data_IF_087226496287
#
_entry.id   IF_087226496287
#
_cell.length_a   1.000
_cell.length_b   1.000
_cell.length_c   1.000
_cell.angle_alpha   90.00
_cell.angle_beta   90.00
_cell.angle_gamma   90.00
#
_symmetry.space_group_name_H-M   'P 1'
#
loop_
_entity.id
_entity.type
_entity.pdbx_description
1 polymer ?
#
# COMPACT_ATOMS: atom_id res chain seq x y z
N UNK A 1 33.57 0.09 -17.07
CA UNK A 1 33.00 -1.20 -17.12
C UNK A 1 31.33 -1.03 -16.45
N UNK A 2 30.92 -0.49 -15.61
CA UNK A 2 29.57 0.19 -14.97
C UNK A 2 28.40 0.44 -16.21
N UNK A 3 29.02 1.39 -16.92
CA UNK A 3 28.14 1.98 -17.65
C UNK A 3 27.99 1.26 -18.67
N UNK A 4 28.62 -0.05 -19.48
CA UNK A 4 28.37 -0.81 -20.11
C UNK A 4 27.18 -1.82 -19.78
N UNK A 5 27.84 -2.26 -18.46
CA UNK A 5 26.63 -3.53 -17.87
C UNK A 5 25.23 -2.30 -17.63
N UNK A 6 25.26 -1.72 -17.48
CA UNK A 6 23.95 -0.96 -17.44
C UNK A 6 23.29 -1.18 -18.46
N UNK A 7 24.14 -0.37 -19.51
CA UNK A 7 23.35 -0.47 -21.21
C UNK A 7 23.09 -1.92 -21.43
N UNK A 8 24.17 -2.73 -21.40
CA UNK A 8 23.49 -4.35 -21.75
C UNK A 8 22.57 -4.77 -20.98
N UNK A 9 21.94 -4.46 -19.43
CA UNK A 9 20.83 -5.34 -19.00
C UNK A 9 19.76 -4.12 -19.32
N UNK A 10 20.05 -2.86 -19.65
CA UNK A 10 18.43 -1.81 -20.04
C UNK A 10 17.79 -2.11 -21.49
N UNK A 11 18.99 -2.32 -22.23
CA UNK A 11 18.85 -3.00 -23.84
C UNK A 11 18.30 -4.36 -23.94
N UNK A 12 19.06 -5.37 -22.75
CA UNK A 12 18.27 -6.98 -22.46
C UNK A 12 16.57 -6.42 -23.49
N UNK A 13 16.25 -7.89 -23.68
CA UNK A 13 14.85 -8.26 -23.89
C UNK A 13 13.65 -8.00 -22.46
N UNK A 14 14.40 -7.82 -21.30
CA UNK A 14 14.29 -8.11 -19.82
C UNK A 14 13.89 -6.49 -19.65
N UNK A 15 14.88 -5.94 -19.66
CA UNK A 15 15.19 -4.33 -19.54
C UNK A 15 13.91 -3.37 -20.60
N UNK A 16 13.89 -4.43 -21.56
CA UNK A 16 12.71 -3.52 -22.73
C UNK A 16 11.41 -3.23 -22.57
N UNK A 17 10.74 -4.76 -21.91
CA UNK A 17 10.04 -5.17 -21.57
C UNK A 17 9.21 -4.47 -20.12
N UNK A 18 10.22 -4.48 -19.12
CA UNK A 18 10.40 -3.56 -18.06
C UNK A 18 10.22 -2.02 -18.07
N UNK A 19 11.08 -1.64 -19.29
CA UNK A 19 11.21 -0.15 -19.57
C UNK A 19 9.39 0.14 -20.61
N UNK A 20 9.03 -1.05 -21.09
CA UNK A 20 7.15 -0.76 -21.43
C UNK A 20 6.38 -1.07 -20.52
N UNK A 21 6.15 -1.48 -19.40
CA UNK A 21 5.74 -2.13 -18.23
C UNK A 21 5.28 -0.61 -17.34
N UNK A 22 7.05 0.37 -16.96
CA UNK A 22 7.08 1.09 -16.00
C UNK A 22 5.78 2.30 -16.31
N UNK A 23 5.04 2.79 -17.36
CA UNK A 23 3.91 3.51 -17.19
C UNK A 23 2.74 2.92 -16.92
N UNK A 24 2.85 1.88 -16.75
CA UNK A 24 1.61 0.92 -15.92
C UNK A 24 1.54 0.56 -14.68
N UNK A 25 2.61 -0.05 -14.57
CA UNK A 25 3.31 -0.27 -12.91
C UNK A 25 3.79 0.58 -12.22
N UNK A 26 4.53 1.19 -12.58
CA UNK A 26 5.56 2.22 -11.22
C UNK A 26 5.30 3.27 -11.08
N UNK A 27 4.64 4.00 -12.47
CA UNK A 27 4.58 5.43 -12.55
C UNK A 27 2.92 6.00 -12.48
N UNK A 28 2.35 4.94 -13.08
CA UNK A 28 0.96 4.90 -12.68
C UNK A 28 0.47 5.19 -11.15
N UNK A 29 1.15 4.25 -10.29
CA UNK A 29 1.03 4.05 -9.00
C UNK A 29 1.50 5.31 -8.30
N UNK A 30 2.99 5.53 -8.27
CA UNK A 30 3.29 6.83 -8.11
C UNK A 30 2.61 8.17 -8.22
N UNK A 31 2.10 8.46 -9.58
CA UNK A 31 1.27 9.44 -9.99
C UNK A 31 -0.13 9.38 -8.88
N UNK A 32 -0.83 8.14 -8.62
CA UNK A 32 -1.78 8.34 -7.81
C UNK A 32 -1.71 8.38 -6.49
N UNK A 33 -0.62 7.74 -6.05
CA UNK A 33 0.00 8.51 -4.41
C UNK A 33 0.14 9.66 -4.16
N UNK A 34 0.44 10.53 -5.33
CA UNK A 34 0.62 11.77 -5.09
C UNK A 34 -0.53 12.67 -5.26
N UNK A 35 -1.56 12.65 -6.39
CA UNK A 35 -2.51 13.25 -7.24
C UNK A 35 -3.76 13.08 -6.34
N UNK A 36 -3.79 11.76 -6.02
CA UNK A 36 -5.24 11.19 -5.54
C UNK A 36 -5.33 11.24 -4.13
N UNK A 37 -4.26 10.61 -3.74
CA UNK A 37 -3.93 10.70 -2.02
C UNK A 37 -3.03 11.32 -1.67
N UNK A 38 -3.10 12.44 -2.11
CA UNK A 38 -2.18 13.37 -1.63
C UNK A 38 -1.04 12.88 -0.67
N UNK A 39 -0.33 11.86 -0.83
CA UNK A 39 1.12 11.46 -0.69
C UNK A 39 2.15 11.74 -1.27
N UNK A 40 2.61 13.31 -0.68
CA UNK A 40 3.89 13.98 -1.96
C UNK A 40 5.22 13.90 -0.82
N UNK A 41 5.39 13.52 0.30
CA UNK A 41 6.27 13.57 1.11
C UNK A 41 6.30 12.44 2.48
N UNK A 42 7.33 11.39 2.43
CA UNK A 42 7.32 10.98 3.85
C UNK A 42 7.18 11.78 4.71
N UNK A 43 6.51 11.12 5.97
CA UNK A 43 6.33 11.60 7.34
C UNK A 43 7.44 11.83 8.08
N UNK A 44 8.22 10.21 8.34
CA UNK A 44 9.44 9.83 9.44
C UNK A 44 10.67 10.03 8.78
N UNK A 45 11.18 10.68 9.33
CA UNK A 45 12.73 10.84 8.93
C UNK A 45 13.85 9.03 9.56
N UNK A 46 14.97 9.33 8.54
CA UNK A 46 15.71 8.33 8.89
C UNK A 46 15.20 6.77 8.14
N UNK A 47 16.36 6.12 7.47
CA UNK A 47 16.16 5.11 6.49
C UNK A 47 14.80 4.14 7.05
N UNK A 48 14.96 3.73 8.13
CA UNK A 48 14.37 2.44 8.12
C UNK A 48 12.87 2.83 8.45
N UNK A 49 12.92 4.14 9.14
CA UNK A 49 10.94 4.52 9.40
C UNK A 49 10.87 5.02 7.73
N UNK A 50 11.47 5.67 7.13
CA UNK A 50 10.82 5.73 5.51
C UNK A 50 10.77 4.35 4.48
N UNK A 51 11.47 3.60 5.36
CA UNK A 51 11.33 1.91 4.39
C UNK A 51 9.54 1.64 5.12
N UNK A 52 9.70 1.66 6.41
CA UNK A 52 8.14 1.56 6.72
C UNK A 52 7.36 1.88 6.14
N UNK A 53 7.26 3.43 6.29
CA UNK A 53 6.00 4.09 5.24
C UNK A 53 6.20 3.93 3.86
N UNK A 54 6.81 3.66 3.55
CA UNK A 54 6.73 3.06 1.79
C UNK A 54 6.04 1.90 1.83
N UNK A 55 6.45 0.56 2.65
CA UNK A 55 6.00 -1.00 2.80
C UNK A 55 4.81 -0.57 3.33
N UNK A 56 4.15 0.05 4.18
CA UNK A 56 2.43 0.35 5.02
C UNK A 56 1.84 0.72 3.26
N UNK A 57 2.49 1.69 2.86
CA UNK A 57 1.96 1.97 1.24
C UNK A 57 1.89 1.57 0.37
N UNK A 58 2.75 0.30 0.27
CA UNK A 58 2.90 -0.50 -0.82
C UNK A 58 1.64 -1.64 -0.56
N UNK A 59 1.74 -2.17 0.46
CA UNK A 59 0.66 -2.66 1.17
C UNK A 59 -0.95 -2.31 0.93
N UNK A 60 -0.87 -1.07 1.35
CA UNK A 60 -1.83 -0.44 1.05
C UNK A 60 -2.92 -0.49 -0.19
N UNK A 61 -1.61 0.20 -0.97
CA UNK A 61 -2.28 0.02 -2.46
C UNK A 61 -2.57 -1.19 -2.82
N UNK A 62 -2.02 -2.33 -2.89
CA UNK A 62 -1.88 -3.67 -3.13
C UNK A 62 -3.70 -4.30 -2.80
N UNK A 63 -3.80 -3.66 -1.47
CA UNK A 63 -5.12 -4.26 -0.90
C UNK A 63 -6.16 -3.40 -1.74
N UNK A 64 -5.92 -2.13 -1.80
CA UNK A 64 -7.00 -1.58 -3.03
C UNK A 64 -7.23 -1.83 -3.94
N UNK A 65 -5.99 -2.12 -4.88
CA UNK A 65 -5.80 -2.58 -6.00
C UNK A 65 -6.30 -3.56 -6.09
N UNK A 66 -6.62 -4.96 -5.42
CA UNK A 66 -7.25 -6.47 -4.83
C UNK A 66 -9.13 -5.87 -4.93
N UNK A 67 -9.33 -5.19 -3.73
CA UNK A 67 -10.69 -4.50 -3.64
C UNK A 67 -11.74 -4.30 -4.66
N UNK A 68 -10.55 -3.49 -5.92
CA UNK A 68 -11.27 -3.29 -7.16
C UNK A 68 -11.11 -4.01 -7.88
N UNK A 69 -10.56 -5.26 -7.92
CA UNK A 69 -10.74 -6.76 -8.69
C UNK A 69 -11.73 -7.45 -8.44
N UNK A 70 -12.04 -7.55 -7.25
CA UNK A 70 -13.05 -8.16 -6.51
C UNK A 70 -13.98 -7.81 -6.86
N UNK A 71 -14.39 -6.36 -6.56
CA UNK A 71 -15.65 -5.71 -7.08
C UNK A 71 -15.93 -5.87 -8.54
N UNK A 72 -14.96 -5.54 -9.44
CA UNK A 72 -15.48 -5.85 -10.73
C UNK A 72 -15.60 -7.34 -11.38
N UNK A 73 -15.69 -8.28 -10.45
CA UNK A 73 -16.20 -9.81 -10.38
C UNK A 73 -17.19 -9.77 -9.52
N UNK A 74 -17.97 -8.97 -8.92
CA UNK A 74 -19.40 -9.06 -8.62
C UNK A 74 -19.08 -9.47 -6.88
N UNK A 75 -18.01 -9.40 -6.16
CA UNK A 75 -17.66 -9.98 -4.93
C UNK A 75 -17.73 -9.16 -4.14
N UNK A 76 -18.94 -7.84 -4.42
CA UNK A 76 -19.03 -6.47 -3.33
C UNK A 76 -19.55 -7.24 -1.86
N UNK A 77 -20.07 -8.45 -1.52
CA UNK A 77 -20.50 -8.91 -0.65
C UNK A 77 -19.38 -9.35 0.82
N UNK A 78 -18.62 -9.79 0.15
CA UNK A 78 -17.08 -10.47 0.52
C UNK A 78 -16.65 -9.22 1.14
N UNK A 79 -15.97 -7.80 0.39
CA UNK A 79 -15.56 -6.85 1.11
C UNK A 79 -16.54 -6.09 1.90
N UNK A 80 -17.92 -6.24 2.08
CA UNK A 80 -19.14 -5.81 2.91
C UNK A 80 -18.56 -6.46 4.15
N UNK A 81 -18.92 -7.79 4.38
CA UNK A 81 -18.28 -8.58 5.32
C UNK A 81 -17.11 -8.91 6.06
N UNK A 82 -16.13 -8.50 5.65
CA UNK A 82 -14.89 -7.85 5.69
C UNK A 82 -14.61 -6.68 6.69
N UNK A 83 -15.44 -5.64 5.94
CA UNK A 83 -15.64 -4.50 6.47
C UNK A 83 -16.73 -4.33 8.46
N UNK A 84 -17.40 -5.26 7.84
CA UNK A 84 -18.63 -5.34 9.06
C UNK A 84 -17.70 -6.15 10.29
N UNK A 85 -16.88 -7.39 9.60
CA UNK A 85 -16.44 -7.89 10.91
C UNK A 85 -14.99 -6.94 11.46
N UNK A 86 -14.28 -6.22 10.63
CA UNK A 86 -13.31 -5.07 10.90
C UNK A 86 -14.06 -4.52 11.90
N UNK A 87 -15.00 -3.49 11.49
CA UNK A 87 -15.80 -2.51 12.56
C UNK A 87 -16.08 -3.14 13.90
N UNK A 88 -16.27 -4.43 14.04
CA UNK A 88 -16.75 -5.29 14.92
C UNK A 88 -15.92 -5.36 15.92
N UNK A 89 -14.63 -5.85 15.37
CA UNK A 89 -13.14 -6.07 15.97
C UNK A 89 -12.80 -5.01 16.89
N UNK A 90 -12.92 -3.69 15.88
CA UNK A 90 -12.15 -2.69 16.36
C UNK A 90 -13.00 -1.96 17.69
N UNK A 91 -14.40 -1.90 17.19
CA UNK A 91 -15.40 -1.37 18.36
C UNK A 91 -15.07 -2.33 19.81
N UNK A 92 -15.12 -3.63 19.72
CA UNK A 92 -14.32 -4.63 20.51
C UNK A 92 -13.08 -4.27 21.55
N UNK A 93 -12.46 -4.03 20.62
CA UNK A 93 -10.73 -3.80 21.05
C UNK A 93 -10.72 -2.26 21.62
N UNK A 94 -11.36 -0.98 21.38
CA UNK A 94 -11.42 0.04 21.85
C UNK A 94 -12.44 0.01 23.61
N UNK A 95 -13.07 -0.75 23.50
CA UNK A 95 -13.88 -0.82 24.36
C UNK A 95 -13.34 -1.75 25.62
N UNK A 96 -12.12 -2.48 25.08
CA UNK A 96 -11.76 -3.28 26.28
C UNK A 96 -10.30 -2.55 26.59
N UNK A 97 -9.69 -1.55 25.34
CA UNK A 97 -8.64 -0.43 25.80
C UNK A 97 -9.42 0.70 26.99
N UNK A 98 -10.64 1.30 26.48
CA UNK A 98 -11.30 1.86 27.29
C UNK A 98 -11.62 1.74 29.25
N UNK A 99 -11.94 0.28 29.18
CA UNK A 99 -11.99 -0.84 30.33
C UNK A 99 -10.60 -0.79 31.32
N UNK A 100 -9.12 -0.79 30.43
CA UNK A 100 -8.08 -1.29 31.22
C UNK A 100 -7.69 0.10 31.18
N UNK A 101 -8.09 1.72 30.99
CA UNK A 101 -7.71 2.62 31.07
C UNK A 101 -7.98 3.30 32.82
N UNK A 102 -9.78 2.75 32.84
CA UNK A 102 -10.47 3.08 34.00
C UNK A 102 -10.07 2.13 34.89
N UNK A 103 -9.54 1.26 34.77
CA UNK A 103 -8.80 0.02 35.89
C UNK A 103 -6.85 0.61 36.35
N UNK A 104 -6.74 1.77 35.28
CA UNK A 104 -5.00 1.96 35.92
C UNK A 104 -5.62 3.36 36.85
N UNK A 105 -6.12 3.89 36.16
CA UNK A 105 -6.82 5.51 37.09
C UNK A 105 -7.54 5.51 38.33
N UNK A 106 -8.12 4.50 38.68
CA UNK A 106 -8.52 3.55 39.98
C UNK A 106 -7.27 3.36 41.15
#
# INVERSE_FOLDING_TARGET
>A
QYKRRAKELLCSEKGLKHRGQRCIESEAVFGQIKNNMNYKRFRHFGKDKVFQDFAFLAIAFNIKKMCAKLTKKGMNWLIRLFYELTTAVFRCWEHINQRNLQKIAA
#
